data_IF_248328634993
#
_entry.id   IF_248328634993
#
_cell.length_a   1.000
_cell.length_b   1.000
_cell.length_c   1.000
_cell.angle_alpha   90.00
_cell.angle_beta   90.00
_cell.angle_gamma   90.00
#
_symmetry.space_group_name_H-M   'P 1'
#
loop_
_entity.id
_entity.type
_entity.pdbx_description
1 polymer ?
#
# COMPACT_ATOMS: atom_id res chain seq x y z
N UNK A 1 -28.85 2.80 8.05
CA UNK A 1 -29.57 1.56 8.07
C UNK A 1 -29.85 0.95 6.80
N UNK A 2 -30.53 1.09 5.90
CA UNK A 2 -30.25 0.52 4.63
C UNK A 2 -29.50 0.14 3.75
N UNK A 3 -28.46 1.05 3.73
CA UNK A 3 -26.79 1.01 3.42
C UNK A 3 -26.19 -0.23 3.64
N UNK A 4 -26.56 -0.23 5.16
CA UNK A 4 -25.53 -1.35 5.35
C UNK A 4 -26.38 -3.33 5.57
N UNK A 5 -27.65 -2.64 5.24
CA UNK A 5 -28.36 -4.32 4.64
C UNK A 5 -28.01 -4.00 3.11
N UNK A 6 -27.98 -3.60 2.28
CA UNK A 6 -27.55 -3.31 1.21
C UNK A 6 -25.95 -4.38 1.08
N UNK A 7 -25.13 -3.88 2.11
CA UNK A 7 -23.48 -4.23 2.06
C UNK A 7 -24.21 -5.50 2.48
N UNK A 8 -24.64 -6.29 2.94
CA UNK A 8 -24.82 -7.74 3.00
C UNK A 8 -25.08 -8.55 1.97
N UNK A 9 -25.63 -8.42 0.63
CA UNK A 9 -26.67 -8.50 0.23
C UNK A 9 -25.18 -8.94 -0.80
N UNK A 10 -23.72 -8.89 -0.69
CA UNK A 10 -22.32 -8.61 -1.18
C UNK A 10 -22.84 -8.63 -2.94
N UNK A 11 -23.56 -7.40 -3.48
CA UNK A 11 -24.27 -7.18 -4.91
C UNK A 11 -22.47 -6.86 -5.49
N UNK A 12 -22.23 -7.70 -6.73
CA UNK A 12 -20.86 -7.17 -7.47
C UNK A 12 -21.12 -5.80 -8.14
N UNK A 13 -22.08 -4.89 -7.94
CA UNK A 13 -22.44 -3.89 -8.80
C UNK A 13 -22.64 -3.06 -7.40
N UNK A 14 -22.75 -2.98 -6.35
CA UNK A 14 -22.35 -2.52 -5.26
C UNK A 14 -20.76 -2.81 -4.71
N UNK A 15 -19.99 -3.36 -5.31
CA UNK A 15 -18.73 -3.40 -5.23
C UNK A 15 -17.70 -2.15 -5.59
N UNK A 16 -16.76 -1.28 -4.88
CA UNK A 16 -15.91 -0.40 -5.75
C UNK A 16 -14.99 -0.79 -7.06
N UNK A 17 -14.63 -0.33 -8.03
CA UNK A 17 -14.77 -0.64 -9.41
C UNK A 17 -13.02 -0.11 -9.33
N UNK A 18 -12.31 -0.71 -9.74
CA UNK A 18 -10.53 0.16 -10.52
C UNK A 18 -10.79 -0.19 -12.17
N UNK A 19 -10.63 0.61 -13.14
CA UNK A 19 -10.63 0.46 -14.09
C UNK A 19 -8.93 -0.11 -14.70
N UNK A 20 -8.80 -0.80 -15.67
CA UNK A 20 -7.46 -1.15 -16.19
C UNK A 20 -7.06 -1.03 -17.39
N UNK A 21 -7.16 0.54 -17.75
CA UNK A 21 -6.87 0.38 -19.12
C UNK A 21 -5.90 -0.54 -20.08
N UNK A 22 -6.07 -1.24 -20.81
CA UNK A 22 -4.94 -2.41 -21.35
C UNK A 22 -4.81 -1.09 -22.50
N UNK A 23 -3.29 -0.97 -22.83
CA UNK A 23 -2.92 -0.39 -24.02
C UNK A 23 -1.80 -0.93 -24.97
N UNK A 24 -1.50 -0.44 -25.73
CA UNK A 24 -0.22 -1.17 -26.16
C UNK A 24 1.39 0.13 -25.90
N UNK A 25 2.31 -0.90 -25.80
CA UNK A 25 3.87 -0.11 -25.66
C UNK A 25 3.51 1.61 -25.76
N UNK A 26 3.47 1.62 -26.87
CA UNK A 26 3.69 3.20 -27.59
C UNK A 26 2.78 4.01 -26.61
N UNK A 27 1.82 3.81 -25.90
CA UNK A 27 0.75 4.41 -25.05
C UNK A 27 1.47 4.62 -23.45
N UNK A 28 2.74 3.61 -23.57
CA UNK A 28 2.93 3.91 -21.63
C UNK A 28 3.33 5.11 -21.47
N UNK A 29 4.44 5.53 -22.39
CA UNK A 29 5.09 6.94 -22.14
C UNK A 29 4.51 8.21 -21.21
N UNK A 30 3.23 7.71 -22.05
CA UNK A 30 2.72 9.25 -21.57
C UNK A 30 1.38 8.99 -20.54
N UNK A 31 1.35 7.74 -20.18
CA UNK A 31 0.22 6.97 -19.11
C UNK A 31 -1.07 7.43 -20.47
N UNK A 32 -1.29 6.63 -21.89
CA UNK A 32 -2.04 6.66 -22.49
C UNK A 32 -2.93 8.32 -22.60
N UNK A 33 -1.96 9.83 -21.77
CA UNK A 33 -2.79 10.59 -22.00
C UNK A 33 -3.11 10.87 -23.63
N UNK A 34 -2.37 10.54 -24.66
CA UNK A 34 -3.03 10.97 -26.19
C UNK A 34 -3.76 9.96 -26.88
N UNK A 35 -4.13 8.71 -25.98
CA UNK A 35 -5.60 7.91 -26.36
C UNK A 35 -6.98 8.04 -26.24
N UNK A 36 -7.73 8.75 -27.09
CA UNK A 36 -9.12 8.50 -27.23
C UNK A 36 -9.75 7.92 -26.36
N UNK A 37 -9.06 6.25 -26.56
CA UNK A 37 -10.03 5.03 -25.25
C UNK A 37 -10.12 5.45 -24.03
N UNK A 38 -8.42 5.92 -23.82
CA UNK A 38 -8.00 6.03 -22.22
C UNK A 38 -8.70 7.14 -21.61
N UNK A 39 -9.05 8.49 -22.61
CA UNK A 39 -9.60 9.75 -21.99
C UNK A 39 -11.46 9.06 -21.87
N UNK A 40 -11.15 8.39 -22.43
CA UNK A 40 -12.71 8.05 -22.56
C UNK A 40 -13.53 7.33 -21.18
N UNK A 41 -12.44 6.24 -20.81
CA UNK A 41 -12.13 5.52 -19.58
C UNK A 41 -12.21 6.47 -18.48
N UNK A 42 -11.34 7.00 -18.14
CA UNK A 42 -11.19 8.22 -17.29
C UNK A 42 -12.08 8.95 -16.98
N UNK A 43 -12.79 9.72 -18.03
CA UNK A 43 -14.20 10.27 -18.16
C UNK A 43 -15.46 9.66 -17.14
N UNK A 44 -15.23 8.76 -18.00
CA UNK A 44 -16.48 7.81 -17.68
C UNK A 44 -16.16 7.11 -16.23
N UNK A 45 -14.84 6.76 -15.54
CA UNK A 45 -14.53 6.55 -14.12
C UNK A 45 -14.39 7.39 -13.56
N UNK A 46 -14.49 8.90 -13.44
CA UNK A 46 -14.41 10.11 -12.82
C UNK A 46 -16.18 10.10 -12.19
N UNK A 47 -16.98 9.95 -13.35
CA UNK A 47 -18.21 10.53 -13.16
C UNK A 47 -18.79 9.24 -12.40
N UNK A 48 -18.64 7.88 -12.10
CA UNK A 48 -18.30 6.67 -11.03
C UNK A 48 -17.41 7.19 -9.83
N UNK A 49 -16.85 7.88 -10.01
CA UNK A 49 -16.00 8.34 -8.24
C UNK A 49 -14.95 7.13 -8.49
N UNK A 50 -14.63 6.02 -9.34
CA UNK A 50 -13.33 5.15 -9.92
C UNK A 50 -12.13 5.71 -10.30
N UNK A 51 -11.11 5.05 -9.83
CA UNK A 51 -9.86 4.89 -10.51
C UNK A 51 -9.60 4.45 -11.53
N UNK A 52 -8.54 4.75 -12.25
CA UNK A 52 -8.04 4.48 -13.13
C UNK A 52 -6.55 4.24 -13.39
N UNK A 53 -5.55 3.15 -14.15
CA UNK A 53 -4.40 3.21 -14.18
C UNK A 53 -4.32 2.67 -15.24
N UNK A 54 -3.19 2.83 -16.06
CA UNK A 54 -2.84 1.91 -18.25
C UNK A 54 -2.15 1.10 -17.91
N UNK A 55 -1.89 -0.06 -18.04
CA UNK A 55 -1.65 -1.16 -18.14
C UNK A 55 -1.31 -1.34 -19.81
N UNK A 56 -0.07 -2.02 -19.87
CA UNK A 56 0.44 -2.98 -21.46
C UNK A 56 0.45 -4.49 -20.74
N UNK A 57 -0.29 -5.33 -21.32
CA UNK A 57 -0.23 -6.39 -20.15
C UNK A 57 0.64 -7.72 -20.95
N UNK A 58 1.20 -6.95 -22.29
CA UNK A 58 2.03 -7.61 -22.83
C UNK A 58 3.16 -7.50 -22.33
N UNK A 59 3.80 -6.08 -21.94
CA UNK A 59 4.96 -5.75 -21.03
C UNK A 59 5.06 -6.00 -19.90
N UNK A 60 3.78 -6.58 -19.21
CA UNK A 60 3.76 -7.26 -17.85
C UNK A 60 3.93 -8.62 -18.24
N UNK A 61 3.87 -9.28 -18.97
CA UNK A 61 4.05 -10.47 -19.06
C UNK A 61 5.66 -11.01 -19.73
N UNK A 62 5.97 -9.58 -20.00
CA UNK A 62 7.74 -9.95 -20.34
C UNK A 62 8.87 -9.31 -19.03
N UNK A 63 7.94 -8.35 -18.38
CA UNK A 63 8.74 -7.89 -17.36
C UNK A 63 8.72 -9.60 -16.31
N UNK A 64 7.65 -10.40 -16.24
CA UNK A 64 7.13 -11.31 -14.89
C UNK A 64 7.82 -12.30 -15.31
N UNK A 65 8.83 -12.34 -16.22
CA UNK A 65 10.12 -13.55 -16.81
C UNK A 65 11.49 -12.76 -16.24
N UNK A 66 11.37 -11.51 -16.06
CA UNK A 66 12.50 -10.99 -15.41
C UNK A 66 13.62 -11.29 -14.08
N UNK A 67 14.57 -10.61 -13.71
CA UNK A 67 14.91 -10.89 -12.31
C UNK A 67 14.70 -9.95 -11.24
N UNK A 68 15.25 -9.45 -10.55
CA UNK A 68 14.40 -7.97 -10.26
C UNK A 68 16.03 -6.74 -10.79
N UNK A 69 16.73 -6.74 -11.35
CA UNK A 69 17.88 -6.11 -12.24
C UNK A 69 17.50 -5.74 -13.42
N UNK A 70 17.36 -6.63 -13.80
CA UNK A 70 16.70 -6.78 -15.68
C UNK A 70 15.37 -6.13 -15.24
N UNK A 71 14.18 -6.44 -14.73
CA UNK A 71 13.30 -5.87 -14.45
C UNK A 71 13.47 -3.78 -14.52
N UNK A 72 14.00 -3.82 -13.62
CA UNK A 72 14.82 -1.93 -13.47
C UNK A 72 14.93 -1.64 -14.50
N UNK A 73 15.70 -2.24 -15.08
CA UNK A 73 16.42 -1.68 -16.38
C UNK A 73 15.98 -1.64 -17.94
N UNK A 74 14.56 -2.90 -17.56
CA UNK A 74 13.75 -2.76 -18.53
C UNK A 74 12.89 -1.34 -18.58
N UNK A 75 11.98 -1.49 -17.24
CA UNK A 75 11.79 -0.19 -17.11
C UNK A 75 11.78 0.93 -17.04
N UNK A 76 13.38 0.99 -16.78
CA UNK A 76 14.24 2.49 -17.35
C UNK A 76 14.05 2.89 -18.82
N UNK A 77 14.47 1.57 -19.56
CA UNK A 77 14.10 1.49 -20.99
C UNK A 77 13.05 2.14 -21.75
N UNK A 78 11.82 1.30 -20.97
CA UNK A 78 10.63 2.42 -21.10
C UNK A 78 10.27 3.58 -20.81
N UNK A 79 10.88 4.01 -20.00
CA UNK A 79 10.49 5.46 -19.26
C UNK A 79 9.39 5.36 -17.99
N UNK A 80 9.75 4.40 -17.70
CA UNK A 80 8.25 4.06 -16.41
C UNK A 80 9.15 3.75 -14.98
N UNK A 81 8.20 4.30 -14.01
CA UNK A 81 9.09 3.78 -12.60
C UNK A 81 8.81 2.93 -11.72
N UNK A 82 7.34 2.50 -11.98
CA UNK A 82 6.73 1.24 -11.64
C UNK A 82 6.28 0.38 -13.08
N UNK A 83 6.16 -1.06 -12.37
CA UNK A 83 4.76 -1.77 -13.52
C UNK A 83 3.56 -1.95 -13.20
N UNK A 84 2.62 -2.24 -14.29
CA UNK A 84 1.45 -1.94 -14.30
C UNK A 84 0.51 -2.98 -12.81
N UNK A 85 1.43 -4.25 -12.52
CA UNK A 85 1.26 -5.00 -10.99
C UNK A 85 1.19 -3.82 -10.12
N UNK A 86 2.40 -3.28 -10.15
CA UNK A 86 2.71 -2.53 -8.68
C UNK A 86 2.09 -1.31 -8.61
N UNK A 87 1.18 -0.22 -9.84
CA UNK A 87 -0.22 0.43 -9.74
C UNK A 87 -1.03 -0.41 -9.68
N UNK A 88 -1.68 -1.41 -10.04
CA UNK A 88 -2.49 -2.40 -9.15
C UNK A 88 -2.69 -2.49 -8.20
N UNK A 89 -1.61 -3.53 -7.50
CA UNK A 89 -1.38 -2.95 -5.65
C UNK A 89 -1.45 -2.20 -5.12
N UNK A 90 -1.13 -0.84 -5.52
CA UNK A 90 -1.65 0.59 -4.89
C UNK A 90 -2.93 1.19 -4.98
N UNK A 91 -3.40 0.36 -6.32
CA UNK A 91 -4.47 1.41 -6.23
C UNK A 91 -5.36 0.14 -5.91
N UNK A 92 -5.42 -1.03 -5.72
CA UNK A 92 -6.22 -1.82 -4.99
C UNK A 92 -5.96 -1.43 -3.42
N UNK A 93 -5.08 -1.25 -2.77
CA UNK A 93 -4.57 -0.26 -1.42
C UNK A 93 -5.37 0.63 -1.27
N UNK A 94 -4.98 1.73 -1.92
CA UNK A 94 -6.13 3.45 -1.68
C UNK A 94 -7.66 2.87 -1.67
N UNK A 95 -7.94 1.56 -2.52
CA UNK A 95 -9.41 1.66 -2.94
C UNK A 95 -10.21 0.82 -1.64
N UNK A 96 -9.72 -0.14 -0.55
CA UNK A 96 -9.53 -0.68 0.23
C UNK A 96 -9.39 -0.35 1.44
N UNK A 97 -8.67 1.32 1.68
CA UNK A 97 -8.57 1.74 2.60
C UNK A 97 -7.77 0.96 3.56
N UNK A 98 -6.31 0.31 2.58
CA UNK A 98 -5.59 -0.51 3.08
C UNK A 98 -4.16 0.50 3.68
N UNK A 99 -3.08 0.45 4.59
CA UNK A 99 -2.08 0.66 4.99
C UNK A 99 -1.28 -0.54 5.12
N UNK A 100 -0.04 -0.25 5.44
CA UNK A 100 1.28 -1.72 5.75
C UNK A 100 2.43 -0.84 6.86
N UNK A 101 2.12 -1.05 7.87
CA UNK A 101 3.23 -1.18 8.89
C UNK A 101 4.30 -2.32 8.88
N UNK A 102 4.79 -1.50 9.08
CA UNK A 102 6.18 -3.36 9.33
C UNK A 102 6.58 -3.19 11.08
N UNK A 103 7.18 -4.53 11.67
CA UNK A 103 8.38 -4.60 12.34
C UNK A 103 9.81 -5.28 12.20
N UNK A 104 10.52 -4.79 12.41
CA UNK A 104 11.92 -5.30 11.94
C UNK A 104 12.80 -5.69 13.39
N UNK A 105 12.88 -6.83 13.67
CA UNK A 105 13.55 -7.38 14.50
C UNK A 105 15.25 -7.91 13.76
N UNK A 106 15.69 -8.86 14.93
CA UNK A 106 17.08 -9.24 14.17
C UNK A 106 17.12 -10.55 13.12
N UNK A 107 15.85 -10.99 13.54
CA UNK A 107 15.78 -12.16 12.85
C UNK A 107 14.63 -11.93 11.90
N UNK A 108 13.77 -11.10 11.79
CA UNK A 108 12.79 -11.06 10.78
C UNK A 108 12.09 -9.62 10.52
N UNK A 109 11.97 -9.57 9.79
CA UNK A 109 11.21 -7.73 8.83
C UNK A 109 10.10 -8.54 8.41
N UNK A 110 8.69 -7.60 8.79
CA UNK A 110 7.48 -8.10 7.98
C UNK A 110 6.80 -7.20 7.95
N UNK A 111 6.09 -6.84 6.80
CA UNK A 111 5.08 -5.87 6.42
C UNK A 111 3.50 -6.84 7.22
N UNK A 112 3.01 -5.96 8.17
CA UNK A 112 1.50 -6.08 7.97
C UNK A 112 0.25 -4.92 7.81
N UNK A 113 -0.48 -5.49 6.95
CA UNK A 113 -1.49 -4.81 6.18
C UNK A 113 -2.88 -4.54 7.64
N UNK A 114 -3.33 -3.58 7.78
CA UNK A 114 -4.54 -2.70 8.21
C UNK A 114 -4.80 -1.49 7.48
N UNK A 115 -6.28 -1.63 7.86
CA UNK A 115 -6.79 -0.25 7.70
C UNK A 115 -6.45 0.68 7.79
N UNK A 116 -6.67 1.55 6.91
CA UNK A 116 -7.05 3.44 7.66
C UNK A 116 -7.30 3.93 8.88
N UNK A 117 -7.05 4.46 9.59
CA UNK A 117 -7.82 4.32 10.67
C UNK A 117 -7.39 3.61 11.98
N UNK A 118 -6.74 2.92 11.81
CA UNK A 118 -6.73 1.23 12.58
C UNK A 118 -5.62 1.94 14.14
N UNK A 119 -6.42 1.67 15.30
CA UNK A 119 -5.26 2.71 16.19
C UNK A 119 -4.16 1.49 16.65
N UNK A 120 -3.04 2.24 17.40
CA UNK A 120 -1.82 1.17 17.92
C UNK A 120 -2.46 -0.56 18.29
N UNK A 121 -3.34 -0.69 19.45
CA UNK A 121 -3.47 -2.24 19.74
C UNK A 121 -4.31 -2.74 18.96
N UNK A 122 -5.03 -1.95 18.23
CA UNK A 122 -5.48 -3.45 17.02
C UNK A 122 -4.41 -3.82 16.10
N UNK A 123 -3.29 -2.75 15.75
CA UNK A 123 -2.70 -2.92 14.68
C UNK A 123 -1.86 -3.74 15.70
N UNK A 124 -1.66 -4.27 16.86
CA UNK A 124 -0.74 -5.03 17.28
C UNK A 124 -1.27 -6.31 17.07
N UNK A 125 -3.06 -6.47 17.64
CA UNK A 125 -3.76 -7.60 17.48
C UNK A 125 -3.29 -8.33 16.44
N UNK A 126 -3.22 -7.73 15.30
CA UNK A 126 -3.01 -8.58 13.71
C UNK A 126 -1.32 -9.23 13.79
N UNK A 127 -0.66 -9.22 14.82
CA UNK A 127 0.53 -9.83 15.12
C UNK A 127 -0.27 -11.02 15.95
N UNK A 128 -0.61 -10.46 16.80
CA UNK A 128 -1.16 -12.00 18.68
C UNK A 128 -2.36 -11.28 19.00
N UNK A 129 -2.83 -11.94 19.55
CA UNK A 129 -4.52 -11.58 20.15
C UNK A 129 -3.63 -11.14 21.61
N UNK A 130 -3.13 -11.56 21.76
CA UNK A 130 -2.23 -11.20 23.74
C UNK A 130 -1.51 -9.99 23.44
N UNK A 131 -1.10 -9.40 22.36
CA UNK A 131 -0.28 -8.06 21.72
C UNK A 131 -1.51 -6.72 21.99
N UNK A 132 -2.30 -7.23 21.40
CA UNK A 132 -3.61 -6.10 21.85
C UNK A 132 -4.03 -6.29 22.89
N UNK A 133 -4.59 -6.98 23.70
CA UNK A 133 -5.05 -7.51 25.04
C UNK A 133 -3.94 -6.90 26.35
N UNK A 134 -2.75 -7.11 25.84
CA UNK A 134 -1.90 -6.42 26.66
C UNK A 134 -0.88 -5.20 26.34
N UNK A 135 -1.52 -4.70 25.36
CA UNK A 135 -0.76 -2.92 25.10
C UNK A 135 -0.92 -2.54 25.86
N UNK A 136 0.81 -1.81 26.15
CA UNK A 136 1.38 -0.91 26.54
C UNK A 136 1.16 0.17 26.26
N UNK A 137 2.39 0.45 25.45
CA UNK A 137 2.70 1.81 24.24
C UNK A 137 3.41 0.87 23.27
N UNK A 138 3.51 1.66 21.88
CA UNK A 138 3.98 1.45 20.83
C UNK A 138 5.72 2.31 21.00
N UNK A 139 6.40 2.21 20.40
CA UNK A 139 7.84 2.85 20.07
C UNK A 139 7.57 2.87 18.47
N UNK A 140 7.34 4.03 17.32
CA UNK A 140 7.34 4.21 16.29
C UNK A 140 8.41 4.63 15.67
N UNK A 141 8.71 4.58 14.79
CA UNK A 141 9.88 5.72 13.69
C UNK A 141 9.76 5.05 11.94
N UNK A 142 9.29 6.12 11.26
CA UNK A 142 9.16 6.04 10.00
C UNK A 142 10.23 5.05 9.14
N UNK A 143 9.77 4.33 8.48
CA UNK A 143 10.74 3.75 7.91
C UNK A 143 12.00 4.61 7.06
N UNK A 144 11.90 5.66 5.92
CA UNK A 144 12.63 6.65 5.54
C UNK A 144 13.40 7.06 6.69
N UNK A 145 13.22 7.81 7.93
CA UNK A 145 13.76 7.99 8.85
C UNK A 145 14.51 7.04 9.54
N UNK A 146 14.15 5.91 9.39
CA UNK A 146 14.95 4.69 9.90
C UNK A 146 16.41 4.45 9.00
N UNK A 147 16.08 4.08 7.86
CA UNK A 147 16.88 4.00 7.09
C UNK A 147 17.75 5.07 6.44
N UNK A 148 17.32 6.23 6.62
CA UNK A 148 18.42 7.23 6.75
C UNK A 148 19.27 7.25 7.99
N UNK A 149 19.15 7.09 9.14
CA UNK A 149 19.63 6.56 10.46
C UNK A 149 20.67 5.71 10.53
N UNK A 150 20.24 4.62 9.42
CA UNK A 150 21.07 3.33 9.39
C UNK A 150 20.72 2.27 10.57
N UNK A 151 20.37 2.97 11.69
CA UNK A 151 20.18 2.28 12.69
C UNK A 151 19.14 2.21 13.56
N UNK A 152 18.34 1.93 14.31
CA UNK A 152 17.43 1.76 15.07
C UNK A 152 17.72 2.87 16.20
N UNK A 153 19.11 2.71 16.85
CA UNK A 153 20.09 3.05 17.68
C UNK A 153 19.93 4.80 17.69
N UNK A 154 20.91 4.67 16.60
CA UNK A 154 20.92 6.12 15.96
C UNK A 154 19.65 6.66 15.71
N UNK A 155 18.52 6.36 15.34
CA UNK A 155 16.94 7.33 15.00
C UNK A 155 16.48 7.43 16.17
N UNK A 156 17.23 6.71 17.58
CA UNK A 156 16.70 6.68 18.83
C UNK A 156 17.01 7.98 19.54
N UNK A 157 18.44 7.98 19.40
CA UNK A 157 19.31 9.50 19.82
C UNK A 157 19.32 10.79 18.94
N UNK A 158 18.94 10.58 17.97
CA UNK A 158 18.02 11.50 16.84
C UNK A 158 16.89 12.10 17.22
N UNK A 159 15.48 11.42 18.28
CA UNK A 159 14.56 11.44 18.71
C UNK A 159 13.14 11.06 17.98
N UNK A 160 13.82 10.01 16.87
CA UNK A 160 13.06 10.14 15.52
C UNK A 160 12.02 8.74 16.16
N UNK A 161 12.47 8.15 17.11
CA UNK A 161 11.65 7.28 17.99
C UNK A 161 10.42 7.65 18.99
N UNK A 162 9.11 7.47 18.15
CA UNK A 162 8.55 8.58 19.52
C UNK A 162 7.80 7.03 20.28
N UNK A 163 7.32 7.98 21.45
CA UNK A 163 6.24 6.76 22.08
C UNK A 163 4.99 7.06 22.12
N UNK A 164 4.17 6.08 21.60
CA UNK A 164 2.86 6.55 21.20
C UNK A 164 2.00 5.48 22.18
N UNK A 165 0.41 6.08 22.67
CA UNK A 165 -0.30 4.90 23.35
C UNK A 165 -1.50 4.89 22.58
N UNK A 166 -2.39 4.23 23.17
CA UNK A 166 -3.96 3.03 22.79
C UNK A 166 -4.19 4.12 21.91
N UNK A 167 -4.04 5.32 21.92
CA UNK A 167 -5.18 6.15 20.35
C UNK A 167 -4.36 6.62 19.67
N UNK A 168 -2.34 6.32 19.53
CA UNK A 168 -2.26 6.70 18.16
C UNK A 168 -2.58 5.88 17.30
N UNK A 169 -3.11 6.36 16.00
CA UNK A 169 -3.37 5.93 14.48
C UNK A 169 -2.14 5.76 13.84
N UNK A 170 -2.27 4.77 13.56
CA UNK A 170 -0.98 3.79 12.72
C UNK A 170 -1.19 4.32 11.45
N UNK A 171 0.16 4.71 10.98
CA UNK A 171 0.56 5.66 9.93
C UNK A 171 0.86 4.11 9.01
N UNK A 172 0.86 4.79 7.35
CA UNK A 172 1.89 3.67 5.95
C UNK A 172 2.75 3.90 6.22
N UNK A 173 3.87 2.80 6.58
CA UNK A 173 5.20 3.21 6.48
C UNK A 173 5.96 2.82 8.03
N UNK A 174 5.29 2.97 9.35
CA UNK A 174 5.58 3.33 10.50
C UNK A 174 6.39 1.67 10.68
N UNK A 175 7.37 1.47 10.99
CA UNK A 175 8.14 0.80 12.00
C UNK A 175 7.47 0.51 13.21
N UNK A 176 7.42 -0.55 14.19
CA UNK A 176 6.69 -0.14 14.95
C UNK A 176 7.22 -1.41 15.81
N UNK A 177 8.10 -1.65 17.08
CA UNK A 177 8.12 -1.96 18.22
C UNK A 177 6.79 -2.09 19.27
N UNK A 178 5.89 -3.16 19.42
CA UNK A 178 4.98 -3.21 20.24
C UNK A 178 5.26 -3.21 21.64
N UNK A 179 5.33 -3.01 22.85
CA UNK A 179 5.87 -3.16 24.42
C UNK A 179 3.97 -3.47 25.06
N UNK A 180 4.18 -4.96 25.33
CA UNK A 180 2.68 -5.19 26.13
C UNK A 180 3.20 -5.95 27.04
N UNK A 181 2.54 -7.26 27.72
CA UNK A 181 2.19 -7.53 29.16
C UNK A 181 1.11 -8.64 28.80
N UNK A 182 1.44 -9.67 29.52
CA UNK A 182 0.25 -10.64 29.15
C UNK A 182 0.45 -11.54 30.45
#
# INVERSE_FOLDING_TARGET
>A
DELAFIATLNLLTWKPVIFAANVAEDDLSDDGASNEYVQAVRNFAAENGSEVFVICAQIEQEIAELDDDEKKMFLEDLGLTESGLDKLIAASYRLLGLISYLTAGETETRAWTIKVGTKAPQAAGKIHSDFERGFIKAEVVNYQDLLDCGTYTAAKEKGLVRMEGKEYVVKDGDVVLFRFNV
#
